data_IF_007530582657
#
_entry.id   IF_007530582657
#
_cell.length_a   1.000
_cell.length_b   1.000
_cell.length_c   1.000
_cell.angle_alpha   90.00
_cell.angle_beta   90.00
_cell.angle_gamma   90.00
#
_symmetry.space_group_name_H-M   'P 1'
#
loop_
_entity.id
_entity.type
_entity.pdbx_description
1 polymer ?
#
# COMPACT_ATOMS: atom_id res chain seq x y z
N UNK A 1 -5.88 15.95 3.39
CA UNK A 1 -4.95 15.14 3.67
C UNK A 1 -6.47 14.11 4.07
N UNK A 2 -7.10 12.96 3.31
CA UNK A 2 -7.86 12.60 3.61
C UNK A 2 -7.38 10.86 3.83
N UNK A 3 -7.66 10.27 4.66
CA UNK A 3 -7.14 9.14 5.45
C UNK A 3 -8.11 7.94 5.55
N UNK A 4 -7.57 6.29 5.19
CA UNK A 4 -8.03 5.18 5.12
C UNK A 4 -7.32 4.68 5.98
N UNK A 5 -8.40 4.17 7.09
CA UNK A 5 -7.87 3.06 8.23
C UNK A 5 -8.18 1.18 7.40
N UNK A 6 -7.02 1.01 7.76
CA UNK A 6 -7.03 -0.63 7.35
C UNK A 6 -6.42 -1.11 8.79
N UNK A 7 -6.44 -2.89 8.90
CA UNK A 7 -6.41 -3.36 9.85
C UNK A 7 -4.62 -3.54 9.89
N UNK A 8 -4.31 -2.38 10.86
CA UNK A 8 -2.91 -2.62 11.02
C UNK A 8 -2.23 -1.82 10.42
N UNK A 9 -2.52 -0.66 9.83
CA UNK A 9 -2.28 0.49 8.98
C UNK A 9 -3.41 1.14 8.05
N UNK A 10 -2.47 2.84 7.78
CA UNK A 10 -3.34 3.61 7.65
C UNK A 10 -2.81 4.34 6.07
N UNK A 11 -3.83 4.78 4.99
CA UNK A 11 -3.17 5.10 3.69
C UNK A 11 -3.66 6.80 4.00
N UNK A 12 -3.19 7.94 3.83
CA UNK A 12 -3.51 8.81 3.62
C UNK A 12 -2.97 9.27 2.14
N UNK A 13 -3.78 10.15 1.89
CA UNK A 13 -3.66 10.68 0.46
C UNK A 13 -3.64 11.96 0.15
N UNK A 14 -2.49 12.27 -0.20
CA UNK A 14 -1.71 13.99 -0.72
C UNK A 14 -2.17 14.22 -2.05
N UNK A 15 -3.26 15.12 -2.24
CA UNK A 15 -3.59 15.30 -3.34
C UNK A 15 -2.64 16.86 -3.81
N UNK A 16 -2.17 17.49 -3.03
CA UNK A 16 -1.25 18.64 -3.50
C UNK A 16 -0.02 17.95 -3.70
N UNK A 17 0.33 17.20 -3.62
CA UNK A 17 1.62 16.32 -3.50
C UNK A 17 2.04 15.34 -4.73
N UNK A 18 2.09 15.77 -6.21
CA UNK A 18 2.23 14.66 -6.80
C UNK A 18 3.33 13.90 -7.51
N UNK A 19 4.49 14.14 -6.37
CA UNK A 19 5.51 13.20 -6.94
C UNK A 19 5.58 12.42 -5.44
N UNK A 20 4.49 12.73 -4.17
CA UNK A 20 4.46 11.49 -3.20
C UNK A 20 2.73 11.37 -3.09
N UNK A 21 2.25 11.25 -3.81
CA UNK A 21 0.73 11.39 -3.68
C UNK A 21 -0.32 10.52 -2.63
N UNK A 22 0.52 9.13 -2.31
CA UNK A 22 0.05 8.79 -1.08
C UNK A 22 1.07 8.96 0.22
N UNK A 23 0.56 8.47 1.47
CA UNK A 23 1.46 7.92 2.91
C UNK A 23 1.20 6.77 3.65
N UNK A 24 1.94 5.95 3.52
CA UNK A 24 1.38 4.27 4.52
C UNK A 24 2.06 4.93 6.04
N UNK A 25 0.80 4.44 7.34
CA UNK A 25 1.05 4.94 8.42
C UNK A 25 0.87 3.32 8.60
N UNK A 26 2.00 3.18 9.69
CA UNK A 26 1.72 1.39 10.48
C UNK A 26 1.10 2.00 11.52
N UNK A 27 -0.04 1.25 12.36
CA UNK A 27 -0.19 0.99 13.32
C UNK A 27 0.70 0.27 14.56
N UNK A 28 0.69 1.05 15.62
CA UNK A 28 1.61 0.93 16.72
C UNK A 28 3.14 0.67 16.45
N UNK A 29 3.28 1.43 15.36
CA UNK A 29 5.26 1.43 15.00
C UNK A 29 5.47 3.24 15.44
N UNK A 30 5.93 3.35 16.88
CA UNK A 30 6.16 4.93 16.77
C UNK A 30 6.69 5.78 16.18
N UNK A 31 6.14 6.88 15.18
CA UNK A 31 6.28 7.69 14.21
C UNK A 31 6.53 6.79 12.78
N UNK A 32 6.43 5.73 12.50
CA UNK A 32 6.61 5.08 11.13
C UNK A 32 5.52 5.38 9.88
N UNK A 33 5.39 6.18 9.29
CA UNK A 33 5.52 6.50 7.98
C UNK A 33 5.92 6.71 6.97
N UNK A 34 5.90 6.51 5.78
CA UNK A 34 6.24 6.19 4.84
C UNK A 34 5.71 7.14 3.04
N UNK A 35 6.31 7.94 3.14
CA UNK A 35 5.93 8.53 1.61
C UNK A 35 5.71 7.93 0.33
N UNK A 36 5.03 7.21 -0.43
CA UNK A 36 4.87 6.40 -1.11
C UNK A 36 4.98 7.25 -2.47
N UNK A 37 6.04 7.15 -3.81
CA UNK A 37 6.37 7.90 -4.85
C UNK A 37 5.36 7.77 -5.81
N UNK A 38 4.68 8.67 -6.82
CA UNK A 38 4.18 8.25 -7.74
C UNK A 38 4.78 7.14 -8.59
N UNK A 39 6.12 7.02 -8.82
CA UNK A 39 6.36 6.12 -9.45
C UNK A 39 6.22 5.09 -8.94
N UNK A 40 5.68 4.58 -7.98
CA UNK A 40 5.53 3.36 -7.35
C UNK A 40 4.26 2.52 -7.58
N UNK A 41 4.27 1.11 -7.29
CA UNK A 41 3.28 -0.15 -7.63
C UNK A 41 3.10 -0.72 -6.49
N UNK A 42 1.69 -1.24 -6.20
CA UNK A 42 1.42 -2.42 -5.24
C UNK A 42 1.44 -3.53 -6.24
N UNK A 43 2.14 -4.60 -5.80
CA UNK A 43 2.10 -6.25 -6.19
C UNK A 43 1.53 -6.96 -4.86
N UNK A 44 0.16 -7.40 -5.24
CA UNK A 44 -0.54 -8.55 -4.01
C UNK A 44 -0.44 -9.88 -5.08
N UNK A 45 0.66 -10.49 -3.88
CA UNK A 45 0.65 -11.72 -4.10
C UNK A 45 -0.79 -12.54 -3.55
N UNK A 46 -0.96 -13.49 -4.26
CA UNK A 46 -2.10 -14.39 -4.16
C UNK A 46 -2.22 -14.84 -2.98
N UNK A 47 -2.96 -14.87 -2.08
CA UNK A 47 -3.20 -15.92 -0.73
C UNK A 47 -4.36 -17.22 -1.18
N UNK A 48 -3.53 -18.47 -0.83
CA UNK A 48 -4.46 -19.82 -0.67
C UNK A 48 -5.40 -19.55 -0.35
N UNK A 49 -6.25 -20.34 -0.23
CA UNK A 49 -7.46 -20.49 -0.09
C UNK A 49 -7.78 -20.55 1.15
N UNK A 50 -7.20 -20.77 2.44
CA UNK A 50 -7.03 -20.65 3.51
C UNK A 50 -6.64 -19.61 4.34
N UNK A 51 -6.46 -18.40 3.49
CA UNK A 51 -5.20 -16.96 3.90
C UNK A 51 -6.25 -16.33 4.36
N UNK A 52 -6.42 -15.93 5.55
CA UNK A 52 -7.54 -14.81 5.79
C UNK A 52 -6.56 -13.07 4.95
N UNK A 53 -5.21 -12.89 5.02
CA UNK A 53 -4.26 -11.95 3.96
C UNK A 53 -3.93 -12.36 3.10
N UNK A 54 -3.76 -11.01 2.22
CA UNK A 54 -2.75 -11.07 1.23
C UNK A 54 -1.71 -10.07 1.03
N UNK A 55 -0.56 -11.08 0.87
CA UNK A 55 0.96 -10.55 0.90
C UNK A 55 0.72 -9.51 0.18
N UNK A 56 1.30 -7.60 -0.05
CA UNK A 56 1.06 -6.36 -0.45
C UNK A 56 2.74 -6.19 -0.84
N UNK A 57 2.96 -6.29 -1.79
CA UNK A 57 4.84 -5.62 -1.50
C UNK A 57 4.65 -4.46 -2.64
N UNK A 58 5.35 -3.29 -2.12
CA UNK A 58 5.15 -1.99 -2.45
C UNK A 58 6.62 -1.90 -3.61
N UNK A 59 6.61 -1.37 -4.46
CA UNK A 59 7.88 -0.86 -5.35
C UNK A 59 7.77 0.56 -5.11
N UNK A 60 9.12 1.17 -4.99
CA UNK A 60 8.85 2.60 -4.80
C UNK A 60 9.35 3.04 -6.30
N UNK A 61 9.54 2.05 -7.32
CA UNK A 61 9.56 2.49 -8.96
C UNK A 61 9.59 1.19 -9.54
N UNK A 62 8.00 0.98 -9.97
CA UNK A 62 7.66 0.00 -10.93
C UNK A 62 8.05 0.44 -11.94
N UNK A 63 8.93 1.15 -12.37
CA UNK A 63 9.58 0.85 -13.45
C UNK A 63 11.02 0.30 -13.70
N UNK A 64 11.80 -0.12 -12.84
CA UNK A 64 12.93 -0.54 -12.71
C UNK A 64 12.57 -2.21 -11.76
N UNK A 65 13.14 -2.97 -12.35
CA UNK A 65 13.62 -4.55 -12.10
C UNK A 65 14.45 -4.87 -10.75
N UNK A 66 14.17 -3.92 -9.60
CA UNK A 66 14.46 -3.71 -8.37
C UNK A 66 13.48 -4.63 -7.44
N UNK A 67 13.53 -5.75 -6.47
CA UNK A 67 12.95 -5.78 -4.97
C UNK A 67 12.18 -5.01 -4.76
N UNK A 68 10.52 -5.36 -4.30
CA UNK A 68 10.07 -4.15 -3.21
C UNK A 68 11.14 -4.07 -2.09
N UNK A 69 10.65 -2.94 -1.96
CA UNK A 69 11.04 -2.69 -0.91
C UNK A 69 10.32 -2.02 0.71
N UNK A 70 8.86 -2.54 0.71
CA UNK A 70 7.59 -2.53 2.00
C UNK A 70 7.03 -3.84 1.22
N UNK A 71 7.14 -4.85 2.58
CA UNK A 71 6.35 -5.82 2.27
C UNK A 71 5.17 -5.67 3.86
N UNK A 72 3.93 -5.95 3.37
CA UNK A 72 2.65 -5.77 4.35
C UNK A 72 1.63 -6.71 4.21
N UNK A 73 0.38 -6.51 5.27
CA UNK A 73 -0.65 -7.91 4.94
C UNK A 73 -1.78 -6.97 4.94
N UNK A 74 -2.63 -7.60 3.73
CA UNK A 74 -4.27 -6.48 3.85
C UNK A 74 -5.13 -7.65 4.16
N UNK A 75 -5.81 -7.82 4.86
CA UNK A 75 -7.03 -8.52 4.87
C UNK A 75 -7.84 -9.07 3.59
N UNK A 76 -8.16 -9.96 3.08
CA UNK A 76 -8.67 -10.13 2.23
C UNK A 76 -10.01 -9.45 1.83
N UNK A 77 -11.25 -9.67 3.32
CA UNK A 77 -12.28 -8.53 3.34
C UNK A 77 -11.98 -7.00 2.83
N UNK A 78 -10.62 -6.45 3.09
CA UNK A 78 -10.55 -5.11 2.94
C UNK A 78 -10.07 -5.02 1.66
N UNK A 79 -9.39 -6.28 1.02
CA UNK A 79 -8.57 -6.17 -0.30
C UNK A 79 -9.27 -5.09 -1.41
N UNK A 80 -10.45 -5.19 -1.99
CA UNK A 80 -11.67 -4.49 -2.66
C UNK A 80 -11.45 -3.15 -2.43
N UNK A 81 -11.48 -2.57 -0.98
CA UNK A 81 -11.27 -1.12 -0.38
C UNK A 81 -9.89 -0.33 -0.71
N UNK A 82 -8.78 -1.25 -0.71
CA UNK A 82 -7.88 -1.14 -1.08
C UNK A 82 -7.85 -0.77 -2.05
N UNK A 83 -7.92 -1.69 -3.06
CA UNK A 83 -7.45 -1.29 -4.63
C UNK A 83 -8.00 0.05 -5.02
N UNK A 84 -9.57 0.07 -4.35
CA UNK A 84 -10.42 1.39 -4.68
C UNK A 84 -9.46 2.89 -4.33
N UNK A 85 -9.07 2.65 -3.00
CA UNK A 85 -8.11 3.61 -2.05
C UNK A 85 -6.98 4.08 -2.97
N UNK A 86 -6.14 3.40 -3.13
CA UNK A 86 -5.20 3.39 -4.01
C UNK A 86 -5.12 4.75 -5.42
N UNK A 87 -4.12 5.56 -5.13
CA UNK A 87 -4.03 6.67 -5.82
C UNK A 87 -2.89 5.94 -7.05
N UNK A 88 -1.96 4.99 -6.63
CA UNK A 88 -1.30 4.10 -6.70
C UNK A 88 -1.63 2.87 -7.56
N UNK A 89 -0.80 2.47 -9.23
CA UNK A 89 -0.87 0.91 -9.81
C UNK A 89 -1.42 -0.33 -8.34
N UNK A 90 -2.30 -0.96 -8.66
CA UNK A 90 -2.17 -2.16 -7.84
C UNK A 90 -2.59 -3.39 -8.57
N UNK A 91 -1.67 -4.26 -8.74
CA UNK A 91 -1.44 -4.94 -9.85
C UNK A 91 -1.41 -6.30 -9.35
N UNK A 92 -2.58 -7.22 -9.19
CA UNK A 92 -2.86 -8.75 -8.66
C UNK A 92 -3.34 -9.94 -9.82
#
# INVERSE_FOLDING_TARGET
MDTHDFTGFKIALVPNSPETPMILIFDGVACCSIELPSTGEFHVLPADDRALYHLVQFKMNGAKNNPPEIDFHVPVSEMERFKKTSLLPVIS
#
